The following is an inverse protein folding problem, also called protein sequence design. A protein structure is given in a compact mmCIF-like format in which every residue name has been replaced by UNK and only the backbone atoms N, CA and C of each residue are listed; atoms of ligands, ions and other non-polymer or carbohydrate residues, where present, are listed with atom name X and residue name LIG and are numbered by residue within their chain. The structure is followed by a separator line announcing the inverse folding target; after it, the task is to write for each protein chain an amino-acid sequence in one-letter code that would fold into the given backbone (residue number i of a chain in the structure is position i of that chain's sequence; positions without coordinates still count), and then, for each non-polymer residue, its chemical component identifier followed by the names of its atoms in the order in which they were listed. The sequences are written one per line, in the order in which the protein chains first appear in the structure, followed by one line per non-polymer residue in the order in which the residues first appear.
data_IF_490159672947
#
_entry.id   IF_490159672947
#
_cell.length_a   1.000
_cell.length_b   1.000
_cell.length_c   1.000
_cell.angle_alpha   90.00
_cell.angle_beta   90.00
_cell.angle_gamma   90.00
#
_symmetry.space_group_name_H-M   'P 1'
#
loop_
_entity.id
_entity.type
_entity.pdbx_description
1 polymer ?
#
# COMPACT_ATOMS: atom_id res chain seq x y z
N UNK A 1 49.17 -1.93 -56.79
CA UNK A 1 47.37 -2.28 -56.12
C UNK A 1 47.60 -2.97 -55.02
N UNK A 2 47.40 -2.22 -53.35
CA UNK A 2 47.26 -2.91 -52.18
C UNK A 2 46.28 -3.26 -51.76
N UNK A 3 45.92 -4.60 -51.11
CA UNK A 3 45.14 -4.84 -50.36
C UNK A 3 44.66 -4.36 -48.77
N UNK A 4 44.37 -3.61 -48.40
CA UNK A 4 44.27 -3.19 -47.05
C UNK A 4 43.03 -4.01 -45.92
N UNK A 5 42.78 -5.25 -45.34
CA UNK A 5 42.07 -6.24 -44.58
C UNK A 5 42.87 -6.03 -42.77
N UNK A 6 42.93 -4.21 -41.97
CA UNK A 6 41.46 -4.42 -41.21
C UNK A 6 41.90 -5.84 -40.12
N UNK A 7 42.58 -5.00 -38.79
CA UNK A 7 42.71 -5.88 -37.46
C UNK A 7 40.94 -6.12 -36.91
N UNK A 8 40.72 -6.99 -36.88
CA UNK A 8 39.48 -6.96 -36.28
C UNK A 8 39.51 -7.18 -34.38
N UNK A 9 39.43 -6.51 -33.69
CA UNK A 9 39.37 -6.66 -32.15
C UNK A 9 38.55 -7.46 -31.74
N UNK A 10 38.63 -8.56 -30.79
CA UNK A 10 37.82 -9.42 -30.34
C UNK A 10 37.89 -9.12 -29.02
N UNK A 11 36.52 -8.00 -28.57
CA UNK A 11 36.71 -7.79 -27.12
C UNK A 11 35.86 -8.97 -26.33
N UNK A 12 36.16 -9.83 -25.92
CA UNK A 12 35.39 -10.45 -25.33
C UNK A 12 35.16 -10.15 -23.65
N UNK A 13 34.03 -9.41 -23.29
CA UNK A 13 33.42 -9.16 -21.79
C UNK A 13 33.04 -10.20 -21.11
N UNK A 14 34.44 -10.85 -20.16
CA UNK A 14 34.25 -11.89 -19.19
C UNK A 14 33.27 -10.70 -18.56
N UNK A 15 31.52 -11.57 -18.45
CA UNK A 15 30.49 -11.18 -17.37
C UNK A 15 31.39 -12.18 -16.21
N UNK A 16 31.34 -11.76 -15.06
CA UNK A 16 31.53 -11.94 -13.73
C UNK A 16 30.57 -12.19 -12.92
N UNK A 17 29.32 -13.12 -13.13
CA UNK A 17 28.24 -13.41 -12.23
C UNK A 17 29.06 -13.86 -10.90
N UNK A 18 29.44 -13.01 -10.05
CA UNK A 18 28.98 -12.53 -8.54
C UNK A 18 27.31 -12.84 -8.55
N UNK A 19 27.02 -14.07 -8.01
CA UNK A 19 25.71 -14.55 -7.58
C UNK A 19 25.22 -12.97 -6.14
N UNK A 20 24.09 -12.12 -7.28
CA UNK A 20 23.32 -10.81 -6.37
C UNK A 20 22.81 -12.03 -4.90
N UNK A 21 23.19 -11.55 -3.95
CA UNK A 21 22.65 -11.80 -2.73
C UNK A 21 21.60 -10.96 -2.38
N UNK A 22 20.43 -11.61 -3.05
CA UNK A 22 19.06 -10.78 -2.80
C UNK A 22 19.31 -9.69 -1.47
N UNK A 23 19.35 -8.98 -1.82
CA UNK A 23 19.53 -7.04 -1.05
C UNK A 23 17.91 -7.07 -0.69
N UNK A 24 18.23 -7.64 0.72
CA UNK A 24 16.86 -7.47 1.52
C UNK A 24 16.37 -5.81 1.30
N UNK A 25 15.41 -5.74 1.13
CA UNK A 25 14.86 -4.38 1.41
C UNK A 25 14.98 -3.97 2.59
N UNK A 26 15.51 -2.83 2.75
CA UNK A 26 16.04 -1.75 3.42
C UNK A 26 14.88 -0.94 3.96
N UNK A 27 14.55 -1.44 4.95
CA UNK A 27 13.10 -0.29 5.99
C UNK A 27 13.77 1.28 5.91
N UNK A 28 13.30 2.15 5.43
CA UNK A 28 13.16 3.29 5.92
C UNK A 28 12.20 4.03 6.97
N UNK A 29 12.91 4.18 8.53
CA UNK A 29 12.01 4.65 9.02
C UNK A 29 11.46 6.19 9.00
N UNK A 30 10.11 6.20 9.71
CA UNK A 30 9.57 7.25 9.80
C UNK A 30 9.70 8.67 8.71
N UNK A 31 8.82 8.19 7.26
CA UNK A 31 9.30 8.57 6.29
C UNK A 31 8.59 10.29 6.21
N UNK A 32 7.19 9.81 7.52
CA UNK A 32 6.79 11.22 7.09
C UNK A 32 7.00 11.95 8.77
N UNK A 33 8.03 11.44 9.74
CA UNK A 33 7.97 11.52 11.11
C UNK A 33 8.11 11.08 12.04
N UNK A 34 8.01 10.87 13.29
CA UNK A 34 8.29 9.98 14.22
C UNK A 34 6.88 9.90 14.81
N UNK A 35 5.76 9.44 14.24
CA UNK A 35 4.21 9.04 14.30
C UNK A 35 3.84 7.78 13.95
N UNK A 36 3.32 7.38 14.37
CA UNK A 36 1.62 6.37 14.06
C UNK A 36 0.80 6.90 12.98
N UNK A 37 -0.13 6.59 12.20
CA UNK A 37 -0.46 7.43 11.43
C UNK A 37 -2.15 6.27 11.35
N UNK A 38 -2.98 7.18 11.31
CA UNK A 38 -4.16 6.57 11.44
C UNK A 38 -5.47 7.69 10.85
N UNK A 39 -6.32 6.96 10.03
CA UNK A 39 -7.86 7.49 10.19
C UNK A 39 -8.87 6.34 10.26
N UNK A 40 -9.98 7.25 9.57
CA UNK A 40 -11.30 6.66 9.39
C UNK A 40 -12.38 7.08 8.40
N UNK A 41 -11.01 7.88 7.74
CA UNK A 41 -11.87 8.77 6.74
C UNK A 41 -10.86 8.14 5.64
N UNK A 42 -11.13 7.48 5.00
CA UNK A 42 -10.60 7.11 3.80
C UNK A 42 -11.98 7.10 2.39
N UNK A 43 -11.16 7.02 1.41
CA UNK A 43 -11.90 6.69 0.32
C UNK A 43 -11.02 5.95 -0.92
N UNK A 44 -11.61 4.75 -1.24
CA UNK A 44 -11.67 3.60 -2.73
C UNK A 44 -12.77 4.03 -3.38
N UNK A 45 -11.80 4.19 -4.75
CA UNK A 45 -12.78 4.61 -6.34
C UNK A 45 -12.15 3.82 -6.91
N UNK A 46 -13.21 2.34 -7.20
CA UNK A 46 -13.04 1.60 -8.38
C UNK A 46 -12.85 2.67 -9.96
N UNK A 47 -12.18 2.85 -11.17
CA UNK A 47 -12.21 3.02 -12.02
C UNK A 47 -12.28 1.88 -13.22
N UNK A 48 -13.09 2.17 -14.04
CA UNK A 48 -13.14 1.27 -15.37
C UNK A 48 -12.17 1.34 -16.54
N UNK A 49 -11.67 0.38 -17.28
CA UNK A 49 -10.74 0.58 -18.31
C UNK A 49 -10.37 2.14 -18.96
N UNK A 50 -11.83 2.82 -18.99
CA UNK A 50 -11.81 4.09 -19.38
C UNK A 50 -11.80 5.41 -18.55
N UNK A 51 -11.55 5.22 -16.88
CA UNK A 51 -11.66 6.09 -16.29
C UNK A 51 -12.44 6.69 -15.41
N UNK A 52 -14.05 6.28 -15.67
CA UNK A 52 -15.19 6.64 -15.62
C UNK A 52 -15.37 5.33 -14.10
N UNK A 53 -15.78 6.42 -13.20
CA UNK A 53 -16.54 5.68 -11.47
C UNK A 53 -17.04 4.77 -11.88
N UNK A 54 -16.69 3.07 -11.51
CA UNK A 54 -17.25 2.19 -11.31
C UNK A 54 -17.72 1.64 -10.07
N UNK A 55 -16.86 1.69 -9.09
CA UNK A 55 -17.52 1.59 -7.53
C UNK A 55 -16.82 1.93 -6.76
N UNK A 56 -17.17 1.99 -5.47
CA UNK A 56 -16.30 2.57 -4.25
C UNK A 56 -16.46 2.33 -2.93
N UNK A 57 -15.89 2.53 -2.00
CA UNK A 57 -16.55 2.97 -0.77
C UNK A 57 -15.78 4.04 0.08
N UNK A 58 -16.22 4.87 1.55
CA UNK A 58 -16.09 6.19 2.03
C UNK A 58 -15.66 5.73 3.45
N UNK A 59 -15.23 4.96 3.69
CA UNK A 59 -15.26 4.18 5.22
C UNK A 59 -13.70 3.79 5.25
N UNK A 60 -12.71 3.76 4.59
CA UNK A 60 -11.26 3.01 4.66
C UNK A 60 -11.05 3.52 5.74
N UNK A 61 -10.70 2.93 7.05
CA UNK A 61 -10.09 2.97 8.14
C UNK A 61 -8.30 2.48 7.87
N UNK A 62 -7.22 3.08 8.46
CA UNK A 62 -5.97 2.83 7.91
C UNK A 62 -5.01 3.04 9.18
N UNK A 63 -4.26 2.23 9.33
CA UNK A 63 -3.37 2.54 10.33
C UNK A 63 -2.35 2.02 10.03
N UNK A 64 -0.91 3.02 9.87
CA UNK A 64 0.35 2.73 9.22
C UNK A 64 1.56 3.15 10.51
N UNK A 65 2.50 2.56 10.41
CA UNK A 65 3.77 2.80 11.79
C UNK A 65 4.65 3.86 10.96
N UNK A 66 4.23 4.59 9.81
CA UNK A 66 5.63 5.83 9.26
C UNK A 66 6.52 5.13 9.04
N UNK A 67 6.69 3.72 8.42
CA UNK A 67 8.11 3.29 7.79
C UNK A 67 7.60 2.96 6.20
N UNK A 68 8.92 3.03 5.26
CA UNK A 68 8.29 2.22 3.53
C UNK A 68 9.51 1.42 3.96
N UNK A 69 9.44 0.44 2.72
CA UNK A 69 10.59 -0.24 2.26
C UNK A 69 11.19 0.83 0.93
N UNK A 70 11.99 0.31 0.47
CA UNK A 70 13.08 0.94 -0.69
C UNK A 70 13.56 0.19 -1.78
N UNK A 71 13.12 -1.31 -1.88
CA UNK A 71 12.84 -2.19 -2.71
C UNK A 71 11.77 -3.09 -2.63
N UNK A 72 11.60 -4.24 -3.77
CA UNK A 72 10.73 -5.01 -3.72
C UNK A 72 10.61 -6.74 -3.54
N UNK A 73 11.81 -6.60 -3.13
CA UNK A 73 12.65 -8.16 -2.82
C UNK A 73 11.95 -8.77 -1.90
N UNK A 74 10.78 -8.40 -0.69
CA UNK A 74 10.36 -8.60 0.32
C UNK A 74 9.00 -9.06 0.61
N UNK A 75 8.28 -8.99 -1.24
CA UNK A 75 6.86 -9.62 -1.19
C UNK A 75 7.70 -11.42 -1.86
N UNK A 76 7.30 -12.15 -0.79
CA UNK A 76 7.32 -13.28 -1.27
C UNK A 76 5.51 -14.08 -1.66
N UNK A 77 4.98 -13.38 -1.25
CA UNK A 77 3.53 -14.30 -1.47
C UNK A 77 2.95 -13.97 -0.33
N UNK A 78 1.86 -14.53 -0.02
CA UNK A 78 1.37 -14.03 1.63
C UNK A 78 1.87 -14.49 2.93
N UNK A 79 1.82 -13.70 3.86
CA UNK A 79 2.63 -13.80 5.09
C UNK A 79 3.86 -12.86 4.88
N UNK A 80 3.88 -11.92 3.83
CA UNK A 80 5.51 -11.44 3.72
C UNK A 80 5.01 -10.06 5.14
N UNK A 81 6.28 -9.72 5.13
CA UNK A 81 6.37 -8.09 6.38
C UNK A 81 5.32 -7.20 5.94
N UNK A 82 4.55 -6.77 7.04
CA UNK A 82 3.68 -5.61 6.75
C UNK A 82 3.66 -4.25 7.46
N UNK A 83 3.28 -3.25 6.81
CA UNK A 83 3.98 -2.11 8.28
C UNK A 83 2.05 -1.31 7.56
N UNK A 84 1.60 -1.64 6.97
CA UNK A 84 0.26 -0.89 6.99
C UNK A 84 -1.20 -2.09 6.92
N UNK A 85 -2.19 -1.10 8.05
CA UNK A 85 -3.90 -2.03 7.60
C UNK A 85 -4.42 -1.36 7.20
N UNK A 86 -5.58 -2.37 6.24
CA UNK A 86 -6.38 -1.23 5.27
C UNK A 86 -8.02 -2.00 5.71
N UNK A 87 -8.97 -1.42 6.02
CA UNK A 87 -10.26 -2.13 5.95
C UNK A 87 -11.36 -1.49 5.47
N UNK A 88 -12.64 -1.75 5.83
CA UNK A 88 -13.59 -1.00 5.65
C UNK A 88 -15.11 -1.80 6.01
N UNK A 89 -16.03 -1.31 6.95
CA UNK A 89 -17.34 -1.44 7.18
C UNK A 89 -18.28 -1.48 6.30
N UNK A 90 -18.39 -1.09 5.30
CA UNK A 90 -18.72 -0.51 3.85
C UNK A 90 -18.89 -2.23 2.77
N UNK A 91 -19.44 -2.99 2.37
CA UNK A 91 -18.98 -3.87 1.53
C UNK A 91 -19.04 -3.20 0.09
N UNK A 92 -17.92 -3.71 -0.77
CA UNK A 92 -17.70 -3.60 -2.21
C UNK A 92 -18.58 -4.40 -2.84
N UNK A 93 -18.84 -3.46 -3.76
CA UNK A 93 -20.15 -4.35 -5.03
C UNK A 93 -20.90 -5.68 -4.23
N UNK A 94 -20.99 -5.45 -2.98
CA UNK A 94 -22.02 -6.26 -2.46
C UNK A 94 -21.33 -7.62 -1.64
N UNK A 95 -19.99 -6.91 -1.39
CA UNK A 95 -19.12 -7.97 -0.49
C UNK A 95 -18.05 -7.19 0.03
N UNK A 96 -18.06 -7.95 1.31
CA UNK A 96 -17.18 -7.17 2.24
C UNK A 96 -15.58 -7.82 2.14
N UNK A 97 -15.02 -6.34 1.91
CA UNK A 97 -13.26 -7.05 1.43
C UNK A 97 -12.18 -6.67 2.72
N UNK A 98 -11.28 -7.61 2.31
CA UNK A 98 -10.22 -7.50 3.42
C UNK A 98 -8.79 -6.91 3.16
N UNK A 99 -8.35 -6.35 3.52
CA UNK A 99 -6.37 -5.99 2.75
C UNK A 99 -5.20 -6.93 3.70
N UNK A 100 -3.80 -7.35 3.25
CA UNK A 100 -3.36 -8.00 4.05
C UNK A 100 -1.85 -7.86 3.12
N UNK A 101 -1.05 -7.95 3.92
CA UNK A 101 0.86 -7.92 3.48
C UNK A 101 0.91 -6.39 3.03
N UNK A 102 0.33 -5.79 3.73
CA UNK A 102 0.05 -4.14 2.94
C UNK A 102 1.77 -3.58 3.00
N UNK A 103 2.69 -3.12 1.89
CA UNK A 103 3.94 -2.49 2.01
C UNK A 103 3.85 -1.48 1.45
N UNK A 104 4.22 -0.28 2.33
CA UNK A 104 4.69 1.16 1.71
C UNK A 104 6.27 1.29 1.20
N UNK A 105 5.63 2.15 0.35
CA UNK A 105 7.28 2.27 -0.83
C UNK A 105 7.69 3.71 -1.01
N UNK A 106 9.28 3.70 -1.24
CA UNK A 106 9.84 5.42 -1.18
C UNK A 106 9.78 5.49 -2.34
N UNK A 107 9.95 6.65 -3.35
CA UNK A 107 10.52 6.95 -4.52
C UNK A 107 11.10 5.73 -5.30
N UNK A 108 11.15 5.17 -6.58
CA UNK A 108 11.72 4.01 -7.00
C UNK A 108 10.46 3.15 -8.09
N UNK A 109 11.48 2.60 -8.20
CA UNK A 109 10.41 1.55 -9.51
C UNK A 109 10.14 0.33 -8.99
N UNK A 110 9.24 0.07 -8.77
CA UNK A 110 8.87 -1.50 -8.11
C UNK A 110 8.04 -2.36 -8.91
N UNK A 111 8.25 -3.51 -9.16
CA UNK A 111 7.95 -4.89 -10.09
C UNK A 111 7.55 -5.95 -9.39
N UNK A 112 6.24 -6.39 -9.19
CA UNK A 112 5.72 -7.85 -8.19
C UNK A 112 5.10 -8.55 -9.45
N UNK A 113 6.10 -9.80 -8.81
CA UNK A 113 5.25 -11.08 -9.73
C UNK A 113 3.57 -11.57 -9.25
N UNK A 114 2.91 -11.02 -9.67
CA UNK A 114 1.77 -11.72 -9.28
C UNK A 114 0.68 -13.21 -9.41
N UNK A 115 1.73 -13.96 -9.71
CA UNK A 115 1.38 -15.09 -9.58
C UNK A 115 1.97 -16.00 -8.50
N UNK A 116 2.70 -14.95 -7.46
CA UNK A 116 3.06 -15.67 -6.40
C UNK A 116 2.13 -15.45 -4.99
N UNK A 117 1.12 -15.13 -5.41
CA UNK A 117 -0.54 -14.29 -4.76
C UNK A 117 -0.60 -16.37 -4.38
N UNK A 118 -1.03 -17.20 -5.08
CA UNK A 118 -0.60 -18.29 -4.80
C UNK A 118 -2.09 -19.08 -4.01
N UNK A 119 -3.02 -18.03 -4.22
CA UNK A 119 -4.98 -18.54 -3.95
C UNK A 119 -5.27 -19.67 -5.06
N UNK A 120 -5.66 -20.74 -4.89
CA UNK A 120 -6.40 -21.22 -6.54
C UNK A 120 -7.60 -20.60 -7.21
N UNK A 121 -8.13 -19.78 -6.41
CA UNK A 121 -9.56 -18.61 -6.92
C UNK A 121 -8.98 -17.55 -7.21
N UNK A 122 -7.56 -16.92 -7.48
CA UNK A 122 -6.54 -15.99 -7.87
C UNK A 122 -6.22 -16.29 -9.24
N UNK A 123 -5.71 -16.12 -10.56
CA UNK A 123 -5.79 -16.64 -11.93
C UNK A 123 -4.96 -15.50 -12.13
N UNK A 124 -3.88 -14.66 -11.23
CA UNK A 124 -3.43 -13.60 -12.03
C UNK A 124 -1.88 -13.84 -12.38
N UNK A 125 -1.78 -13.30 -13.63
CA UNK A 125 -0.69 -13.80 -14.26
C UNK A 125 0.64 -12.26 -14.67
N UNK A 126 1.61 -12.47 -14.44
CA UNK A 126 2.82 -11.62 -14.86
C UNK A 126 2.93 -11.00 -13.80
N UNK A 127 3.28 -9.23 -14.33
CA UNK A 127 3.95 -8.82 -13.55
C UNK A 127 2.89 -7.15 -13.21
N UNK A 128 2.75 -6.83 -11.78
CA UNK A 128 2.67 -5.94 -11.56
C UNK A 128 3.68 -4.88 -11.54
N UNK A 129 3.79 -3.43 -12.28
CA UNK A 129 5.07 -2.52 -11.97
C UNK A 129 4.18 -1.38 -11.97
N UNK A 130 5.05 -0.39 -10.90
CA UNK A 130 4.47 0.88 -10.91
C UNK A 130 5.97 1.71 -10.69
N UNK A 131 5.92 3.25 -11.29
CA UNK A 131 6.61 4.08 -10.64
C UNK A 131 6.42 4.93 -9.67
N UNK A 132 6.80 5.38 -8.48
CA UNK A 132 6.85 6.10 -7.28
C UNK A 132 7.84 6.63 -7.60
N UNK A 133 6.99 8.42 -7.79
CA UNK A 133 8.04 9.56 -8.02
C UNK A 133 8.57 9.70 -6.95
N UNK A 134 9.48 11.31 -7.11
CA UNK A 134 9.55 11.98 -6.21
C UNK A 134 8.83 12.81 -5.45
N UNK A 135 8.84 12.54 -3.89
CA UNK A 135 7.42 13.14 -3.54
C UNK A 135 6.46 12.62 -3.29
N UNK A 136 6.30 11.34 -3.72
CA UNK A 136 5.20 10.32 -3.81
C UNK A 136 5.45 8.90 -2.91
N UNK A 137 4.48 8.24 -2.27
CA UNK A 137 4.73 6.56 -1.76
C UNK A 137 3.77 6.26 -2.62
N UNK A 138 4.34 4.92 -2.51
CA UNK A 138 3.99 3.44 -3.12
C UNK A 138 2.81 2.33 -2.33
N UNK A 139 2.06 1.86 -2.75
CA UNK A 139 1.84 0.73 -1.58
C UNK A 139 1.22 -0.49 -2.57
N UNK A 140 1.38 -1.37 -2.30
CA UNK A 140 1.18 -2.40 -2.43
C UNK A 140 0.44 -3.77 -1.25
N UNK A 141 -0.54 -4.17 -1.91
CA UNK A 141 -1.58 -4.76 -1.31
C UNK A 141 -1.98 -6.41 -1.50
N UNK A 142 -2.19 -7.22 -0.92
CA UNK A 142 -3.21 -8.22 -1.00
C UNK A 142 -4.56 -8.17 -0.77
N UNK A 143 -5.44 -7.79 -1.79
CA UNK A 143 -6.85 -7.49 -1.48
C UNK A 143 -7.80 -8.80 -1.54
N UNK A 144 -8.30 -9.32 -0.95
CA UNK A 144 -9.39 -10.51 -0.80
C UNK A 144 -10.84 -9.69 -0.90
N UNK A 145 -11.66 -10.31 -2.00
CA UNK A 145 -12.85 -9.57 -2.08
C UNK A 145 -13.96 -11.56 -2.58
N UNK A 146 -14.87 -11.39 -2.09
CA UNK A 146 -15.95 -12.34 -1.80
C UNK A 146 -15.32 -13.68 -2.03
N UNK A 147 -15.06 -14.49 -3.04
CA UNK A 147 -14.17 -15.88 -3.17
C UNK A 147 -12.91 -15.70 -3.42
N UNK A 148 -12.77 -14.80 -3.98
CA UNK A 148 -11.31 -13.83 -4.96
C UNK A 148 -10.37 -13.91 -3.63
N UNK A 149 -9.11 -14.20 -3.49
CA UNK A 149 -8.16 -13.81 -2.25
C UNK A 149 -6.73 -13.47 -3.01
N UNK A 150 -5.90 -13.05 -2.29
CA UNK A 150 -4.96 -11.99 -2.66
C UNK A 150 -4.71 -11.59 -4.13
N UNK A 151 -5.36 -10.97 -4.49
CA UNK A 151 -5.18 -10.07 -5.65
C UNK A 151 -4.11 -9.29 -4.94
N UNK A 152 -3.00 -8.90 -6.19
CA UNK A 152 -1.96 -8.04 -5.87
C UNK A 152 -2.75 -6.98 -6.69
N UNK A 153 -2.58 -5.68 -5.29
CA UNK A 153 -3.07 -4.09 -5.83
C UNK A 153 -1.75 -3.51 -5.86
N UNK A 154 -2.01 -2.05 -6.82
CA UNK A 154 -0.21 -1.21 -6.38
C UNK A 154 -0.86 0.04 -6.26
N UNK A 155 -0.84 1.12 -5.55
CA UNK A 155 -1.15 2.51 -5.23
C UNK A 155 -0.49 3.47 -5.08
N UNK A 156 0.26 4.49 -6.19
CA UNK A 156 0.55 5.33 -5.80
C UNK A 156 -0.02 6.81 -5.25
N UNK A 157 0.77 7.08 -4.35
CA UNK A 157 0.00 8.59 -3.91
C UNK A 157 0.82 10.03 -3.89
N UNK A 158 0.53 11.04 -4.21
CA UNK A 158 0.87 12.26 -3.98
C UNK A 158 0.76 12.43 -2.47
N UNK A 159 1.27 13.36 -2.07
CA UNK A 159 1.02 13.97 -0.64
C UNK A 159 -0.01 15.27 -0.79
N UNK A 160 -0.66 15.47 -0.14
CA UNK A 160 -1.14 16.86 0.07
C UNK A 160 -2.43 17.40 -1.27
N UNK A 161 -2.66 16.62 -1.79
CA UNK A 161 -3.10 16.79 -3.38
C UNK A 161 -4.51 17.01 -3.48
N UNK A 162 -5.53 16.47 -4.25
CA UNK A 162 -6.85 16.24 -4.44
C UNK A 162 -6.46 15.29 -5.22
N UNK A 163 -7.88 14.91 -5.24
CA UNK A 163 -8.07 13.19 -6.10
C UNK A 163 -8.19 13.69 -7.92
N UNK A 164 -7.15 13.90 -8.62
CA UNK A 164 -7.48 14.00 -10.28
C UNK A 164 -6.88 15.29 -10.92
N UNK A 165 -6.32 16.43 -10.10
CA UNK A 165 -6.06 17.49 -10.56
C UNK A 165 -4.84 17.64 -10.88
N UNK A 166 -4.02 16.62 -10.90
CA UNK A 166 -3.03 16.50 -11.71
C UNK A 166 -2.24 16.52 -13.06
N UNK A 167 -3.50 16.01 -13.88
CA UNK A 167 -3.10 15.51 -15.39
C UNK A 167 -4.50 15.92 -16.59
N UNK A 168 -4.24 16.12 -17.59
CA UNK A 168 -4.45 17.07 -18.54
C UNK A 168 -6.33 16.51 -18.41
N UNK A 169 -6.92 15.37 -17.95
CA UNK A 169 -8.06 15.04 -18.41
C UNK A 169 -9.22 14.94 -17.01
N UNK A 170 -8.48 14.95 -15.50
CA UNK A 170 -9.43 15.09 -14.84
C UNK A 170 -10.00 16.57 -14.71
N UNK A 171 -12.03 16.16 -14.71
CA UNK A 171 -12.29 17.22 -14.26
C UNK A 171 -12.74 16.48 -12.90
N UNK A 172 -12.70 17.18 -11.57
CA UNK A 172 -12.77 16.45 -10.62
C UNK A 172 -14.14 17.45 -9.83
N UNK A 173 -15.24 17.24 -9.95
CA UNK A 173 -16.23 17.31 -9.19
C UNK A 173 -16.97 16.58 -8.17
N UNK A 174 -17.45 16.80 -6.87
CA UNK A 174 -18.31 15.80 -6.17
C UNK A 174 -19.13 15.50 -6.69
N UNK A 175 -19.87 14.39 -6.70
CA UNK A 175 -21.05 13.46 -7.14
C UNK A 175 -21.18 12.43 -7.96
N UNK A 176 -19.82 11.48 -8.38
CA UNK A 176 -19.72 11.28 -9.46
C UNK A 176 -19.83 9.71 -8.65
N UNK A 177 -21.52 8.72 -9.43
CA UNK A 177 -21.94 7.86 -8.99
C UNK A 177 -21.68 6.80 -10.38
N UNK A 178 -20.94 5.30 -10.12
CA UNK A 178 -21.27 4.79 -11.20
C UNK A 178 -22.85 4.64 -12.17
N UNK A 179 -23.53 4.73 -11.93
CA UNK A 179 -25.31 4.80 -12.20
C UNK A 179 -25.51 6.33 -12.92
N UNK A 180 -24.81 7.17 -12.95
CA UNK A 180 -25.34 8.62 -13.26
C UNK A 180 -23.97 9.26 -13.91
N UNK A 181 -22.59 9.04 -13.77
CA UNK A 181 -21.48 10.08 -14.14
C UNK A 181 -20.49 9.26 -15.12
N UNK A 182 -20.93 8.65 -15.81
CA UNK A 182 -19.94 7.90 -16.89
C UNK A 182 -19.53 8.82 -18.10
N UNK A 183 -19.72 10.20 -17.88
CA UNK A 183 -19.37 11.74 -18.14
C UNK A 183 -18.09 11.94 -18.17
N UNK A 184 -17.59 11.84 -16.83
CA UNK A 184 -16.37 12.26 -16.06
C UNK A 184 -15.28 11.44 -16.08
N UNK A 185 -14.49 11.37 -16.29
CA UNK A 185 -12.98 10.19 -16.31
C UNK A 185 -12.06 11.05 -15.05
N UNK A 186 -11.82 10.34 -14.08
CA UNK A 186 -10.77 10.79 -13.07
C UNK A 186 -11.92 11.12 -11.68
N UNK A 187 -13.14 10.91 -11.50
CA UNK A 187 -14.41 11.60 -10.91
C UNK A 187 -13.93 10.66 -9.48
N UNK A 188 -13.99 11.17 -8.31
CA UNK A 188 -13.98 10.56 -6.92
C UNK A 188 -15.41 10.13 -6.94
N UNK A 189 -15.25 8.42 -6.74
CA UNK A 189 -16.51 7.75 -6.01
C UNK A 189 -16.79 8.67 -4.26
N UNK A 190 -18.67 9.08 -4.39
CA UNK A 190 -19.10 9.47 -3.19
C UNK A 190 -20.43 9.12 -2.87
N UNK A 191 -20.49 7.60 -3.04
CA UNK A 191 -21.51 7.08 -2.46
C UNK A 191 -21.97 7.26 -1.23
N UNK A 192 -22.56 6.13 -0.16
CA UNK A 192 -22.99 6.93 1.05
C UNK A 192 -21.27 7.17 1.99
N UNK A 193 -21.79 8.00 2.64
CA UNK A 193 -20.49 8.39 3.01
C UNK A 193 -19.66 7.63 3.96
N UNK A 194 -18.83 8.81 4.83
CA UNK A 194 -18.10 8.42 6.00
C UNK A 194 -18.71 7.37 7.31
N UNK A 195 -18.51 6.51 7.65
CA UNK A 195 -18.99 5.92 9.35
C UNK A 195 -20.39 6.03 9.20
N UNK A 196 -21.54 5.08 9.22
CA UNK A 196 -22.75 5.15 8.98
C UNK A 196 -23.63 5.76 7.81
N UNK A 197 -22.83 5.63 6.98
CA UNK A 197 -23.63 5.86 5.44
C UNK A 197 -24.22 7.07 5.44
N UNK A 198 -24.39 8.36 6.02
CA UNK A 198 -24.80 9.57 5.62
C UNK A 198 -24.45 10.23 4.50
N UNK A 199 -24.92 10.79 3.38
CA UNK A 199 -24.52 11.41 2.74
C UNK A 199 -23.94 12.64 2.94
N UNK A 200 -24.16 13.47 4.17
CA UNK A 200 -23.30 14.30 4.89
C UNK A 200 -21.92 14.01 4.50
N UNK A 201 -21.75 13.10 4.88
CA UNK A 201 -19.93 13.20 5.10
C UNK A 201 -19.42 12.10 4.10
N UNK A 202 -19.69 12.60 2.39
CA UNK A 202 -19.11 12.19 1.75
C UNK A 202 -18.02 12.68 1.32
N UNK A 203 -16.86 12.71 0.60
CA UNK A 203 -15.57 13.78 0.16
C UNK A 203 -16.22 14.27 -0.75
N UNK A 204 -15.81 15.63 -1.04
CA UNK A 204 -16.14 16.79 -1.99
C UNK A 204 -15.13 16.06 -3.00
N UNK A 205 -15.14 16.42 -4.37
CA UNK A 205 -14.02 16.57 -5.26
C UNK A 205 -12.32 17.45 -4.74
N UNK A 206 -12.94 18.63 -4.39
CA UNK A 206 -12.04 19.49 -3.26
C UNK A 206 -11.34 19.27 -2.26
N UNK A 207 -11.57 17.43 -1.86
CA UNK A 207 -11.28 17.35 -1.11
C UNK A 207 -9.27 17.39 -1.00
N UNK A 208 -8.60 18.09 -0.05
CA UNK A 208 -7.05 17.88 -0.26
C UNK A 208 -7.30 16.76 0.59
N UNK A 209 -6.28 15.41 -0.18
CA UNK A 209 -5.75 14.22 1.05
C UNK A 209 -4.42 14.21 1.07
N UNK A 210 -4.50 14.17 2.76
CA UNK A 210 -2.73 14.63 3.01
C UNK A 210 -2.04 12.86 1.73
N UNK A 211 -2.91 11.75 1.42
CA UNK A 211 -2.58 10.62 0.53
C UNK A 211 -3.58 11.06 -0.76
N UNK A 212 -3.34 10.94 -1.95
CA UNK A 212 -4.15 11.01 -2.84
C UNK A 212 -3.59 9.81 -4.20
N UNK A 213 -4.40 9.16 -4.51
CA UNK A 213 -4.15 8.07 -5.51
C UNK A 213 -3.71 9.04 -6.55
N UNK A 214 -2.74 8.72 -7.72
CA UNK A 214 -2.70 9.47 -8.57
C UNK A 214 -2.09 7.82 -9.59
N UNK A 215 -1.72 8.71 -11.06
CA UNK A 215 -1.70 7.77 -12.35
C UNK A 215 0.02 6.97 -12.09
N UNK A 216 0.09 5.80 -11.53
CA UNK A 216 1.52 5.63 -11.60
C UNK A 216 2.12 4.96 -12.66
N UNK A 217 1.04 4.77 -13.51
CA UNK A 217 1.46 4.43 -14.95
C UNK A 217 1.84 5.07 -16.18
N UNK A 218 1.18 6.38 -15.86
CA UNK A 218 1.11 7.01 -16.53
C UNK A 218 0.42 6.67 -17.99
N UNK A 219 -0.63 6.29 -18.01
CA UNK A 219 -1.47 5.95 -18.80
C UNK A 219 -3.19 6.85 -19.02
N UNK A 220 -3.31 7.98 -18.14
CA UNK A 220 -3.89 8.87 -18.02
C UNK A 220 -5.35 8.72 -16.87
N UNK A 221 -5.52 7.41 -16.64
CA UNK A 221 -6.31 6.74 -15.43
C UNK A 221 -5.75 7.16 -14.19
N UNK A 222 -6.46 7.51 -13.28
CA UNK A 222 -5.93 7.69 -11.74
C UNK A 222 -5.57 5.79 -11.22
N UNK A 223 -4.71 5.51 -10.72
CA UNK A 223 -4.44 4.46 -10.20
C UNK A 223 -3.54 3.84 -10.70
N UNK A 224 -3.59 2.58 -10.19
CA UNK A 224 -2.74 1.13 -11.39
C UNK A 224 -4.04 0.40 -11.27
N UNK A 225 -4.24 -0.12 -12.46
CA UNK A 225 -5.29 -1.18 -13.13
C UNK A 225 -4.50 -2.90 -12.35
N UNK A 226 -5.91 -3.69 -11.90
CA UNK A 226 -5.53 -4.56 -11.35
C UNK A 226 -5.20 -5.22 -12.68
N UNK A 227 -3.68 -6.46 -12.14
CA UNK A 227 -3.53 -7.86 -13.07
C UNK A 227 -4.15 -8.52 -13.98
N UNK A 228 -3.56 -8.98 -14.84
CA UNK A 228 -4.12 -9.52 -15.74
C UNK A 228 -4.49 -10.99 -14.97
N UNK A 229 -5.83 -11.76 -15.12
CA UNK A 229 -6.84 -12.41 -15.00
C UNK A 229 -6.84 -12.26 -13.18
N UNK A 230 -6.88 -11.35 -12.82
CA UNK A 230 -7.23 -10.96 -11.55
C UNK A 230 -9.13 -10.80 -11.96
N UNK A 231 -10.11 -10.45 -10.68
CA UNK A 231 -11.51 -10.29 -10.72
C UNK A 231 -11.70 -9.03 -11.17
N UNK A 232 -10.49 -8.28 -11.40
CA UNK A 232 -10.81 -6.67 -11.33
C UNK A 232 -10.02 -5.58 -12.60
N UNK A 233 -9.22 -7.10 -13.55
CA UNK A 233 -8.58 -7.17 -14.52
C UNK A 233 -8.73 -5.57 -15.29
N UNK A 234 -8.02 -4.89 -15.60
CA UNK A 234 -7.86 -3.43 -16.45
C UNK A 234 -8.68 -2.12 -15.30
N UNK A 235 -9.77 -2.60 -14.22
CA UNK A 235 -10.30 -1.41 -13.35
C UNK A 235 -8.62 -1.28 -12.46
N UNK A 236 -9.20 0.23 -12.12
CA UNK A 236 -7.83 1.21 -11.78
C UNK A 236 -8.54 1.24 -10.53
N UNK A 237 -7.17 0.60 -9.05
CA UNK A 237 -7.93 1.08 -7.73
C UNK A 237 -7.43 2.32 -7.36
N UNK A 238 -8.28 3.10 -6.94
CA UNK A 238 -7.57 4.37 -6.31
C UNK A 238 -7.80 4.94 -4.73
N UNK A 239 -6.92 4.43 -4.28
CA UNK A 239 -7.23 4.74 -2.65
C UNK A 239 -6.60 5.80 -2.24
N UNK A 240 -7.79 6.99 -1.28
CA UNK A 240 -7.19 8.18 -0.67
C UNK A 240 -7.02 8.51 0.75
N UNK A 241 -6.43 9.09 1.35
CA UNK A 241 -6.04 8.76 2.53
C UNK A 241 -6.28 10.71 3.59
N UNK A 242 -6.85 10.66 4.14
CA UNK A 242 -6.36 11.66 5.53
C UNK A 242 -6.00 11.14 7.08
N UNK A 243 -4.49 11.08 7.02
CA UNK A 243 -3.90 10.38 7.91
C UNK A 243 -3.37 11.52 9.27
N UNK A 244 -3.90 11.03 10.19
CA UNK A 244 -3.80 11.89 11.60
C UNK A 244 -2.41 11.34 12.41
N UNK A 245 -1.67 12.20 12.62
CA UNK A 245 -0.44 11.51 13.36
C UNK A 245 -0.70 11.20 15.07
N UNK A 246 -0.60 10.11 15.58
CA UNK A 246 -0.67 9.76 16.45
C UNK A 246 0.60 9.79 17.07
N UNK A 247 0.42 10.69 18.26
CA UNK A 247 1.79 10.56 18.78
C UNK A 247 2.22 9.17 19.91
N UNK A 248 3.34 8.73 19.72
CA UNK A 248 3.58 7.39 20.17
C UNK A 248 4.59 8.48 21.72
N UNK A 249 3.75 8.64 22.78
CA UNK A 249 4.42 9.08 23.98
C UNK A 249 5.36 8.00 24.49
N UNK A 250 6.74 8.68 24.70
CA UNK A 250 7.40 7.56 24.82
C UNK A 250 6.92 7.02 26.50
N UNK A 251 7.19 5.94 26.56
CA UNK A 251 7.15 5.36 28.37
C UNK A 251 7.36 6.01 29.07
N UNK A 252 6.71 6.63 29.77
CA UNK A 252 7.98 7.59 31.17
C UNK A 252 9.05 7.33 31.76
N UNK A 253 10.23 7.10 31.47
CA UNK A 253 11.55 6.70 32.22
C UNK A 253 11.32 5.88 33.35
N UNK A 254 10.64 6.94 33.90
CA UNK A 254 10.34 6.01 35.96
C UNK A 254 9.21 5.06 35.72
N UNK A 255 8.25 5.42 34.83
CA UNK A 255 7.43 3.55 34.99
C UNK A 255 8.25 2.74 34.56
N UNK A 256 8.88 2.72 33.22
CA UNK A 256 9.85 1.64 32.69
C UNK A 256 10.82 0.98 34.13
N UNK A 257 11.41 2.05 34.67
CA UNK A 257 12.34 1.56 35.72
C UNK A 257 12.04 1.02 37.02
N UNK A 258 10.85 1.41 37.48
CA UNK A 258 9.53 0.78 38.72
C UNK A 258 9.29 -0.63 37.90
N UNK A 259 8.88 -1.13 36.62
CA UNK A 259 8.64 -1.91 36.50
C UNK A 259 9.62 -3.33 36.10
N UNK A 260 10.52 -2.51 35.42
CA UNK A 260 11.57 -3.56 35.82
C UNK A 260 12.58 -3.88 37.12
N UNK A 261 12.50 -2.67 37.91
CA UNK A 261 13.00 -2.83 39.29
C UNK A 261 12.19 -3.79 39.90
N UNK A 262 10.38 -3.90 40.02
CA UNK A 262 9.68 -4.55 40.66
C UNK A 262 9.68 -5.85 40.27
N UNK A 263 9.63 -5.68 38.34
CA UNK A 263 9.83 -7.58 38.05
C UNK A 263 11.38 -8.31 38.99
N UNK A 264 12.38 -7.47 38.42
CA UNK A 264 13.60 -8.37 39.08
C UNK A 264 13.34 -8.52 40.44
N UNK A 265 13.02 -7.72 41.73
CA UNK A 265 12.67 -8.06 43.10
C UNK A 265 11.72 -9.49 42.95
N UNK A 266 11.01 -9.08 42.03
CA UNK A 266 10.13 -10.72 42.09
C UNK A 266 10.48 -11.88 41.60
N UNK A 267 11.61 -11.86 40.46
CA UNK A 267 12.44 -13.00 39.87
C UNK A 267 13.40 -13.55 41.23
N UNK A 268 13.85 -12.03 42.08
CA UNK A 268 14.76 -12.89 43.03
C UNK A 268 14.37 -13.29 44.36
N UNK A 269 13.10 -12.87 44.73
CA UNK A 269 12.09 -13.44 45.94
C UNK A 269 11.81 -14.69 45.24
N UNK A 270 11.39 -15.20 44.00
CA UNK A 270 11.36 -16.93 43.04
C UNK A 270 12.68 -17.61 43.64
N UNK A 271 13.78 -16.92 43.04
CA UNK A 271 14.90 -17.60 43.39
C UNK A 271 15.13 -17.95 44.42
N UNK A 272 14.76 -16.94 45.79
CA UNK A 272 15.25 -17.62 46.51
C UNK A 272 14.26 -18.89 47.64
N UNK A 273 12.85 -18.63 46.76
CA UNK A 273 12.26 -19.85 47.68
C UNK A 273 12.26 -21.11 46.89
N UNK A 274 13.31 -21.01 45.45
CA UNK A 274 13.63 -22.38 45.08
C UNK A 274 14.38 -23.14 46.40
N UNK A 275 15.46 -23.02 46.97
CA UNK A 275 16.19 -22.87 47.47
C UNK A 275 16.34 -24.36 48.40
N UNK A 276 14.32 -23.52 49.20
CA UNK A 276 14.12 -24.36 50.98
C UNK A 276 13.50 -25.81 50.39
N UNK A 277 13.38 -26.27 49.17
CA UNK A 277 12.18 -27.33 48.94
C UNK A 277 13.42 -28.51 48.95
N UNK A 278 14.89 -28.49 49.01
CA UNK A 278 15.09 -29.81 49.19
C UNK A 278 15.74 -29.85 50.30
N UNK A 279 14.97 -31.32 51.25
CA UNK A 279 14.97 -31.72 52.52
C UNK A 279 13.72 -31.72 53.00
N UNK A 280 13.32 -32.91 52.17
CA UNK A 280 12.06 -34.31 53.14
C UNK A 280 11.87 -34.98 52.09
#
# INVERSE_FOLDING_TARGET
MNPRMKKALIASTIAVTLGATNAQAALVTNVLGPYNWYTDRGNMTLLDPTGYVWAGTNDIAIAWDGNAYNASSDYAGPGSAANLTASSTTSFLGHMWTAHDIQVFIPGTYSFDVTAGGHPNDYETGTLTAMVGSGQLGMHMLFDWNSVKNMDLFVVWAANSVFGPGIAHSANPSGCNSVYDRTIQNCLWDGPGYAGGLSSNKPAGSTIWMLSSTDGNGDGIMGIPGATGSAFQGHNFNFNANLAPVVIDPIPLPAAAWLFGSGLLGLFGVARRKKNVRHS
#
